data_IF_484283398460
#
_entry.id   IF_484283398460
#
_cell.length_a   1.000
_cell.length_b   1.000
_cell.length_c   1.000
_cell.angle_alpha   90.00
_cell.angle_beta   90.00
_cell.angle_gamma   90.00
#
_symmetry.space_group_name_H-M   'P 1'
#
loop_
_entity.id
_entity.type
_entity.pdbx_description
1 polymer ?
#
# COMPACT_ATOMS: atom_id res chain seq x y z
N UNK A 1 5.93 12.14 -14.25
CA UNK A 1 6.50 12.29 -12.80
C UNK A 1 7.35 12.94 -12.20
N UNK A 2 7.62 13.34 -11.47
CA UNK A 2 8.68 14.49 -11.28
C UNK A 2 10.01 13.58 -9.93
N UNK A 3 10.84 13.23 -10.14
CA UNK A 3 11.58 12.48 -9.35
C UNK A 3 11.52 12.65 -7.45
N UNK A 4 11.59 13.68 -7.46
CA UNK A 4 11.03 14.00 -6.06
C UNK A 4 9.87 13.70 -5.45
N UNK A 5 8.93 12.85 -6.44
CA UNK A 5 8.11 12.11 -5.98
C UNK A 5 8.88 10.56 -5.44
N UNK A 6 9.59 10.47 -6.30
CA UNK A 6 10.14 8.98 -5.81
C UNK A 6 11.25 8.85 -4.65
N UNK A 7 11.50 9.69 -4.27
CA UNK A 7 12.33 10.21 -2.72
C UNK A 7 11.81 10.15 -1.57
N UNK A 8 10.28 11.01 -1.84
CA UNK A 8 9.21 10.70 -0.76
C UNK A 8 8.61 9.35 -0.19
N UNK A 9 8.68 8.55 -1.89
CA UNK A 9 8.67 7.08 -1.70
C UNK A 9 9.08 6.38 -0.65
N UNK A 10 10.74 6.45 -1.01
CA UNK A 10 11.58 5.62 -0.76
C UNK A 10 12.27 5.95 0.89
N UNK A 11 11.48 7.09 1.23
CA UNK A 11 11.75 7.46 2.67
C UNK A 11 11.02 6.49 3.97
N UNK A 12 9.73 5.66 3.27
CA UNK A 12 8.94 5.30 3.94
C UNK A 12 9.00 4.01 4.41
N UNK A 13 8.47 3.96 6.04
CA UNK A 13 8.59 2.58 6.78
C UNK A 13 7.61 1.54 5.98
N UNK A 14 7.72 0.10 5.86
CA UNK A 14 6.95 -0.64 5.26
C UNK A 14 5.90 -0.28 5.97
N UNK A 15 5.61 0.06 7.09
CA UNK A 15 4.39 0.15 7.82
C UNK A 15 3.72 1.52 7.18
N UNK A 16 4.62 2.45 7.36
CA UNK A 16 3.76 3.36 6.77
C UNK A 16 3.26 3.13 5.32
N UNK A 17 3.58 2.66 4.16
CA UNK A 17 3.13 1.89 3.13
C UNK A 17 1.66 0.55 3.16
N UNK A 18 1.80 0.10 4.28
CA UNK A 18 1.01 -0.82 4.09
C UNK A 18 0.15 0.06 4.88
N UNK A 19 -0.16 1.06 5.94
CA UNK A 19 -0.87 1.91 6.49
C UNK A 19 -2.02 2.71 4.83
N UNK A 20 -0.85 3.16 4.27
CA UNK A 20 -1.46 4.10 3.19
C UNK A 20 -2.74 3.20 2.27
N UNK A 21 -2.27 1.85 2.06
CA UNK A 21 -2.66 0.65 1.32
C UNK A 21 -4.29 0.41 2.12
N UNK A 22 -4.20 0.09 3.00
CA UNK A 22 -5.28 -0.16 3.97
C UNK A 22 -6.13 1.15 3.88
N UNK A 23 -5.11 2.10 4.03
CA UNK A 23 -6.62 3.81 3.67
C UNK A 23 -7.30 3.92 2.49
N UNK A 24 -6.11 3.69 1.36
CA UNK A 24 -6.74 3.80 -0.02
C UNK A 24 -8.24 2.29 -0.10
N UNK A 25 -7.89 1.37 0.42
CA UNK A 25 -8.77 0.20 0.25
C UNK A 25 -10.34 0.69 1.25
N UNK A 26 -10.00 1.52 2.54
CA UNK A 26 -11.30 1.89 3.47
C UNK A 26 -12.16 3.01 2.36
N UNK A 27 -10.81 3.90 1.96
CA UNK A 27 -11.78 4.64 1.65
C UNK A 27 -12.63 4.52 -0.25
N UNK A 28 -12.67 3.94 -0.77
CA UNK A 28 -13.10 3.27 -1.52
C UNK A 28 -14.70 2.36 -1.09
N UNK A 29 -14.12 2.01 -0.26
CA UNK A 29 -14.65 0.59 0.62
C UNK A 29 -16.51 1.36 0.94
N UNK A 30 -17.64 0.49 0.31
CA UNK A 30 -18.88 1.26 0.96
C UNK A 30 -19.20 0.98 2.49
N UNK A 31 -19.40 1.81 2.86
CA UNK A 31 -19.74 1.34 4.26
C UNK A 31 -21.22 0.88 4.81
N UNK A 32 -20.50 -0.18 5.50
CA UNK A 32 -21.73 -0.55 6.04
C UNK A 32 -22.39 0.11 7.28
N UNK A 33 -23.33 0.03 7.71
CA UNK A 33 -24.37 1.28 8.65
C UNK A 33 -24.04 -0.02 9.84
N UNK A 34 -23.83 0.69 11.21
CA UNK A 34 -23.54 0.20 12.27
C UNK A 34 -24.27 -0.75 12.72
N UNK A 35 -25.73 -0.66 12.46
CA UNK A 35 -26.66 -1.54 13.28
C UNK A 35 -26.69 -2.86 12.71
N UNK A 36 -25.97 -3.42 11.43
CA UNK A 36 -26.09 -4.36 10.45
C UNK A 36 -24.58 -5.13 10.65
N UNK A 37 -23.79 -4.60 12.04
CA UNK A 37 -22.25 -5.08 11.90
C UNK A 37 -21.29 -3.68 11.60
N UNK A 38 -21.57 -2.86 11.16
CA UNK A 38 -20.67 -1.85 10.78
C UNK A 38 -19.53 -2.75 9.42
N UNK A 39 -18.65 -1.42 9.57
CA UNK A 39 -17.22 -1.90 8.81
C UNK A 39 -17.64 -1.25 7.11
N UNK A 40 -16.64 -1.83 6.21
CA UNK A 40 -16.97 -1.46 4.84
C UNK A 40 -17.12 -2.75 4.51
N UNK A 41 -17.55 -2.83 2.81
CA UNK A 41 -17.96 -3.91 2.15
C UNK A 41 -16.67 -3.52 1.40
N UNK A 42 -15.70 -4.75 0.88
CA UNK A 42 -14.36 -5.00 0.56
C UNK A 42 -14.67 -5.65 -0.57
N UNK A 43 -14.76 -5.28 -1.76
CA UNK A 43 -14.89 -6.51 -3.56
C UNK A 43 -12.94 -7.41 -2.70
N UNK A 44 -13.40 -8.02 -2.89
CA UNK A 44 -12.25 -9.47 -2.42
C UNK A 44 -11.01 -9.04 -3.54
N UNK A 45 -11.69 -9.10 -4.86
CA UNK A 45 -10.78 -8.79 -5.83
C UNK A 45 -9.71 -7.72 -5.83
N UNK A 46 -10.73 -6.41 -5.86
CA UNK A 46 -9.81 -5.07 -5.52
C UNK A 46 -8.77 -5.19 -4.01
N UNK A 47 -9.33 -6.13 -3.95
CA UNK A 47 -8.36 -6.44 -1.85
C UNK A 47 -7.21 -6.97 -2.43
N UNK A 48 -7.23 -8.21 -3.17
CA UNK A 48 -6.15 -8.71 -3.29
C UNK A 48 -5.31 -8.42 -4.14
N UNK A 49 -5.68 -7.07 -5.41
CA UNK A 49 -4.86 -6.30 -6.30
C UNK A 49 -4.12 -5.42 -5.83
N UNK A 50 -4.81 -4.61 -4.44
CA UNK A 50 -3.73 -3.71 -3.96
C UNK A 50 -2.89 -4.75 -2.77
N UNK A 51 -2.89 -5.93 -2.37
CA UNK A 51 -2.18 -6.23 -1.45
C UNK A 51 -1.21 -6.78 -2.44
N UNK A 52 -1.30 -7.31 -3.26
CA UNK A 52 -0.08 -7.22 -4.48
C UNK A 52 0.75 -6.67 -5.17
N UNK A 53 -0.03 -5.61 -5.07
CA UNK A 53 0.66 -4.18 -5.61
C UNK A 53 1.77 -3.79 -4.90
N UNK A 54 0.97 -3.32 -3.69
CA UNK A 54 1.84 -3.34 -2.33
C UNK A 54 2.97 -3.79 -2.01
N UNK A 55 2.76 -5.13 -1.98
CA UNK A 55 3.43 -6.29 -1.81
C UNK A 55 4.64 -6.28 -2.92
N UNK A 56 4.54 -6.10 -3.87
CA UNK A 56 5.11 -5.89 -5.12
C UNK A 56 6.16 -4.79 -5.11
N UNK A 57 5.78 -3.56 -4.61
CA UNK A 57 6.57 -2.58 -4.67
C UNK A 57 7.73 -2.73 -3.62
N UNK A 58 7.32 -3.32 -1.97
CA UNK A 58 8.10 -3.66 -1.16
C UNK A 58 8.94 -4.35 -1.37
N UNK A 59 8.60 -6.10 -2.32
CA UNK A 59 10.13 -6.66 -2.90
C UNK A 59 10.43 -6.02 -3.71
N UNK A 60 10.15 -5.04 -4.76
CA UNK A 60 11.09 -3.96 -5.78
C UNK A 60 11.85 -2.57 -4.99
N UNK A 61 11.44 -2.10 -3.36
CA UNK A 61 12.21 -1.75 -2.76
C UNK A 61 13.71 -2.18 -2.17
N UNK A 62 13.12 -3.36 -1.68
CA UNK A 62 14.22 -4.41 -0.74
C UNK A 62 15.44 -4.75 -2.25
N UNK A 63 14.50 -5.37 -3.05
CA UNK A 63 15.86 -5.58 -4.56
C UNK A 63 16.86 -4.71 -4.66
N UNK A 64 15.91 -2.73 -4.87
CA UNK A 64 16.52 -2.12 -4.93
C UNK A 64 17.83 -1.56 -4.02
N UNK A 65 17.33 -1.20 -2.75
CA UNK A 65 18.55 -1.08 -1.63
C UNK A 65 19.49 -2.70 -1.38
N UNK A 66 19.57 -3.85 -2.33
CA UNK A 66 20.13 -4.35 -2.22
C UNK A 66 21.64 -4.60 -3.07
N UNK A 67 21.18 -3.54 -4.35
CA UNK A 67 22.63 -3.20 -4.98
C UNK A 67 23.06 -2.26 -4.88
N UNK A 68 22.99 -1.56 -3.41
CA UNK A 68 23.44 -0.58 -3.07
C UNK A 68 25.57 -0.67 -2.57
N UNK A 69 25.44 -1.54 -2.87
CA UNK A 69 27.44 -1.71 -2.50
C UNK A 69 28.00 -0.70 -3.33
N UNK A 70 28.34 0.38 -2.44
CA UNK A 70 29.28 1.03 -2.66
C UNK A 70 30.75 -0.21 -2.82
N UNK A 71 31.50 -0.27 -4.28
CA UNK A 71 33.00 -0.36 -3.93
C UNK A 71 34.12 0.24 -3.27
#
# INVERSE_FOLDING_TARGET
MTLASTDALTRRTAEQRAHDVVHRIVSQAEAIPAHIGGGHKLDMQILYEEIVAALRETIDDLAYCSDGKPT
#
